data_IF_409183546665
#
_entry.id   IF_409183546665
#
_cell.length_a   1.000
_cell.length_b   1.000
_cell.length_c   1.000
_cell.angle_alpha   90.00
_cell.angle_beta   90.00
_cell.angle_gamma   90.00
#
_symmetry.space_group_name_H-M   'P 1'
#
loop_
_entity.id
_entity.type
_entity.pdbx_description
1 polymer ?
#
# COMPACT_ATOMS: atom_id res chain seq x y z
N UNK A 1 29.20 62.65 -27.93
CA UNK A 1 30.12 61.09 -28.55
C UNK A 1 29.74 59.87 -27.60
N UNK A 2 28.98 59.67 -26.76
CA UNK A 2 28.38 58.44 -26.02
C UNK A 2 27.03 57.97 -27.56
N UNK A 3 26.47 58.65 -27.94
CA UNK A 3 25.50 58.60 -28.97
C UNK A 3 25.67 57.80 -29.90
N UNK A 4 26.71 58.27 -30.70
CA UNK A 4 26.88 57.36 -31.54
C UNK A 4 27.94 56.05 -31.25
N UNK A 5 28.57 56.04 -30.07
CA UNK A 5 29.18 54.46 -29.56
C UNK A 5 28.01 53.62 -29.77
N UNK A 6 26.79 54.24 -28.48
CA UNK A 6 25.72 53.10 -28.45
C UNK A 6 25.07 52.75 -29.90
N UNK A 7 24.89 53.70 -31.32
CA UNK A 7 24.37 52.57 -31.95
C UNK A 7 24.93 51.87 -32.87
N UNK A 8 26.36 52.04 -32.64
CA UNK A 8 27.09 51.32 -33.33
C UNK A 8 27.09 49.58 -32.30
N UNK A 9 27.12 49.73 -31.01
CA UNK A 9 26.88 48.77 -30.11
C UNK A 9 25.85 47.85 -30.39
N UNK A 10 24.36 49.00 -31.04
CA UNK A 10 23.20 48.31 -31.23
C UNK A 10 23.10 47.28 -32.52
N UNK A 11 24.09 48.00 -33.54
CA UNK A 11 23.96 47.02 -34.66
C UNK A 11 24.68 46.55 -34.66
N UNK A 12 25.90 45.75 -34.08
CA UNK A 12 26.78 44.81 -33.68
C UNK A 12 25.95 43.62 -32.90
N UNK A 13 25.42 44.33 -32.10
CA UNK A 13 24.85 42.88 -31.09
C UNK A 13 23.44 42.53 -31.71
N UNK A 14 22.63 43.18 -33.03
CA UNK A 14 21.51 43.15 -33.61
C UNK A 14 22.05 42.14 -34.86
N UNK A 15 23.15 42.76 -35.61
CA UNK A 15 23.74 41.00 -36.57
C UNK A 15 24.38 40.27 -35.62
N UNK A 16 24.68 40.03 -34.40
CA UNK A 16 25.23 39.24 -33.78
C UNK A 16 23.94 38.00 -33.72
N UNK A 17 23.06 38.46 -33.53
CA UNK A 17 21.52 37.53 -33.84
C UNK A 17 21.41 36.64 -32.71
N UNK A 18 21.33 36.65 -31.55
CA UNK A 18 21.73 35.48 -30.43
C UNK A 18 20.93 36.89 -29.50
N UNK A 19 19.26 35.91 -29.19
CA UNK A 19 18.39 36.60 -28.59
C UNK A 19 19.24 37.06 -26.84
N UNK A 20 19.79 36.74 -26.61
CA UNK A 20 20.70 36.79 -25.33
C UNK A 20 21.30 37.98 -24.76
N UNK A 21 21.98 38.26 -26.13
CA UNK A 21 22.95 39.76 -25.66
C UNK A 21 21.61 40.63 -26.37
N UNK A 22 21.16 40.34 -27.62
CA UNK A 22 20.08 41.78 -27.93
C UNK A 22 19.47 42.09 -26.48
N UNK A 23 18.44 40.90 -25.92
CA UNK A 23 17.81 41.42 -24.57
C UNK A 23 18.71 42.18 -23.34
N UNK A 24 19.79 41.50 -22.94
CA UNK A 24 21.15 42.31 -22.24
C UNK A 24 21.50 43.81 -22.38
N UNK A 25 21.18 43.98 -24.25
CA UNK A 25 21.52 45.33 -24.30
C UNK A 25 20.55 46.00 -24.51
N UNK A 26 18.84 45.46 -24.54
CA UNK A 26 18.04 45.92 -24.77
C UNK A 26 17.78 46.41 -22.83
N UNK A 27 18.03 45.87 -22.19
CA UNK A 27 17.81 45.78 -20.57
C UNK A 27 18.79 46.79 -19.71
N UNK A 28 20.12 46.79 -19.82
CA UNK A 28 21.17 47.54 -19.36
C UNK A 28 21.56 48.96 -19.88
N UNK A 29 21.23 49.33 -21.47
CA UNK A 29 21.39 49.99 -22.48
C UNK A 29 19.91 51.38 -22.86
N UNK A 30 20.49 52.68 -22.58
CA UNK A 30 19.03 52.87 -22.45
C UNK A 30 18.90 53.68 -23.60
N UNK A 31 18.15 52.94 -24.95
CA UNK A 31 17.98 53.47 -26.03
C UNK A 31 17.21 53.98 -26.19
N UNK A 32 17.16 55.24 -27.34
CA UNK A 32 15.90 56.23 -27.74
C UNK A 32 14.88 55.86 -28.89
N UNK A 33 15.03 54.76 -29.48
CA UNK A 33 14.13 53.93 -29.96
C UNK A 33 14.25 52.35 -29.98
N UNK A 34 13.43 51.94 -29.11
CA UNK A 34 13.43 49.95 -29.15
C UNK A 34 13.07 48.96 -30.42
N UNK A 35 12.05 49.74 -31.22
CA UNK A 35 11.99 49.58 -32.23
C UNK A 35 12.88 47.84 -33.32
N UNK A 36 14.04 48.11 -33.42
CA UNK A 36 14.86 48.01 -34.02
C UNK A 36 15.45 46.80 -33.33
N UNK A 37 15.62 46.58 -31.66
CA UNK A 37 15.69 45.56 -30.90
C UNK A 37 13.91 44.56 -30.69
N UNK A 38 13.34 45.07 -30.62
CA UNK A 38 12.10 44.48 -31.21
C UNK A 38 12.14 43.40 -32.20
N UNK A 39 12.24 44.28 -33.28
CA UNK A 39 12.85 42.83 -34.33
C UNK A 39 13.41 42.29 -34.23
N UNK A 40 14.72 42.62 -34.34
CA UNK A 40 15.88 41.65 -33.61
C UNK A 40 15.61 40.92 -32.60
N UNK A 41 14.99 40.68 -31.41
CA UNK A 41 14.46 39.61 -30.27
C UNK A 41 13.85 39.14 -31.37
N UNK A 42 12.74 38.95 -31.94
CA UNK A 42 11.80 38.36 -32.18
C UNK A 42 12.77 37.95 -33.70
N UNK A 43 13.12 38.21 -34.43
CA UNK A 43 14.19 37.34 -35.61
C UNK A 43 15.04 36.25 -35.00
N UNK A 44 15.38 36.38 -33.42
CA UNK A 44 16.44 35.53 -32.79
C UNK A 44 15.80 34.12 -32.94
N UNK A 45 14.55 34.47 -32.92
CA UNK A 45 13.47 33.35 -32.01
C UNK A 45 13.67 32.32 -30.96
N UNK A 46 13.61 32.93 -30.44
CA UNK A 46 14.59 32.65 -28.72
C UNK A 46 13.44 32.73 -27.75
N UNK A 47 11.99 32.11 -27.23
CA UNK A 47 11.22 32.92 -27.05
C UNK A 47 11.09 32.96 -25.43
N UNK A 48 12.26 32.24 -24.74
CA UNK A 48 12.50 32.94 -23.58
C UNK A 48 12.77 34.24 -23.42
N UNK A 49 14.04 34.84 -24.24
CA UNK A 49 14.29 35.89 -24.39
C UNK A 49 13.59 36.65 -24.93
N UNK A 50 12.26 36.22 -26.24
CA UNK A 50 11.27 37.59 -26.39
C UNK A 50 10.62 37.56 -24.90
N UNK A 51 9.98 37.10 -24.06
CA UNK A 51 9.51 36.89 -23.15
C UNK A 51 10.30 37.66 -21.47
N UNK A 52 11.54 37.44 -21.44
CA UNK A 52 12.61 38.22 -20.88
C UNK A 52 12.52 39.94 -20.95
N UNK A 53 13.08 40.16 -22.40
CA UNK A 53 12.44 41.09 -23.26
C UNK A 53 11.26 42.29 -22.50
N UNK A 54 10.17 41.69 -22.79
CA UNK A 54 8.83 41.99 -22.49
C UNK A 54 8.57 42.28 -21.10
N UNK A 55 8.94 41.51 -20.22
CA UNK A 55 9.04 42.02 -18.82
C UNK A 55 10.22 42.77 -18.26
N UNK A 56 11.20 42.94 -18.79
CA UNK A 56 12.25 44.20 -18.23
C UNK A 56 12.57 45.21 -19.10
N UNK A 57 12.26 45.09 -20.15
CA UNK A 57 12.55 46.21 -21.29
C UNK A 57 11.66 47.45 -21.21
N UNK A 58 11.94 48.39 -20.68
CA UNK A 58 10.83 49.68 -20.67
C UNK A 58 10.24 49.70 -21.88
N UNK A 59 9.28 50.28 -22.11
CA UNK A 59 8.05 50.43 -22.67
C UNK A 59 8.33 49.18 -24.32
N UNK A 60 9.01 48.33 -23.72
CA UNK A 60 8.69 46.82 -25.14
C UNK A 60 7.50 46.98 -25.51
N UNK A 61 7.18 46.40 -26.75
CA UNK A 61 6.02 46.63 -27.75
C UNK A 61 5.31 45.14 -27.45
N UNK A 62 4.31 44.91 -26.40
CA UNK A 62 3.73 43.89 -25.58
C UNK A 62 2.91 43.21 -26.76
N UNK A 63 2.12 43.90 -27.41
CA UNK A 63 1.37 43.37 -28.90
C UNK A 63 2.31 42.85 -29.44
N UNK A 64 3.32 43.25 -30.44
CA UNK A 64 4.41 42.93 -31.25
C UNK A 64 4.54 41.84 -30.94
N UNK A 65 5.47 41.58 -29.68
CA UNK A 65 6.19 40.47 -28.71
C UNK A 65 4.93 39.08 -28.40
N UNK A 66 4.36 39.68 -28.18
CA UNK A 66 3.28 38.20 -27.88
C UNK A 66 2.67 37.51 -29.01
N UNK A 67 2.43 38.58 -29.75
CA UNK A 67 2.36 38.47 -31.42
C UNK A 67 3.54 37.14 -31.83
N UNK A 68 4.77 37.16 -32.17
CA UNK A 68 6.02 36.71 -32.21
C UNK A 68 5.72 35.30 -31.19
N UNK A 69 5.48 35.47 -30.10
CA UNK A 69 4.86 34.43 -29.12
C UNK A 69 4.01 33.35 -29.72
N UNK A 70 2.88 33.74 -30.01
CA UNK A 70 1.58 33.27 -30.60
C UNK A 70 1.94 32.31 -31.81
N UNK A 71 2.36 33.07 -32.71
CA UNK A 71 3.14 32.84 -34.36
C UNK A 71 4.42 31.74 -34.42
N UNK A 72 4.99 31.43 -33.10
CA UNK A 72 5.94 30.87 -33.32
C UNK A 72 5.89 29.33 -33.56
N UNK A 73 6.56 28.72 -35.10
CA UNK A 73 6.87 27.52 -35.41
C UNK A 73 8.29 27.40 -35.13
N UNK A 74 7.77 25.74 -34.57
CA UNK A 74 8.98 25.23 -34.71
C UNK A 74 10.35 25.24 -35.61
N UNK A 75 11.26 25.43 -35.30
CA UNK A 75 12.47 25.75 -36.82
C UNK A 75 13.00 24.50 -36.39
N UNK A 76 13.43 23.65 -37.66
CA UNK A 76 13.40 22.39 -37.59
C UNK A 76 14.92 22.19 -36.63
N UNK A 77 14.56 21.99 -35.43
CA UNK A 77 15.73 22.52 -34.11
C UNK A 77 15.84 20.53 -33.90
N UNK A 78 16.71 19.69 -34.75
CA UNK A 78 16.58 18.21 -34.32
C UNK A 78 17.79 18.56 -32.86
N UNK A 79 18.03 19.51 -32.34
CA UNK A 79 19.28 19.74 -31.48
C UNK A 79 18.92 19.65 -29.97
N UNK A 80 17.86 20.01 -29.61
CA UNK A 80 17.13 20.37 -28.11
C UNK A 80 15.93 19.11 -27.49
N UNK A 81 16.29 18.21 -26.75
CA UNK A 81 15.52 17.07 -26.39
C UNK A 81 14.36 17.78 -26.02
N UNK A 82 13.91 18.44 -25.87
CA UNK A 82 12.92 19.05 -25.36
C UNK A 82 11.43 19.07 -26.29
N UNK A 83 10.44 18.48 -25.67
CA UNK A 83 8.92 18.52 -26.83
C UNK A 83 8.47 19.82 -27.26
N UNK A 84 8.85 20.24 -28.49
CA UNK A 84 8.85 21.96 -28.84
C UNK A 84 7.37 22.05 -27.73
N UNK A 85 6.30 21.23 -27.82
CA UNK A 85 5.11 22.21 -27.25
C UNK A 85 5.26 22.49 -25.82
N UNK A 86 5.55 21.65 -25.25
CA UNK A 86 5.76 22.32 -23.43
C UNK A 86 6.69 23.21 -23.41
N UNK A 87 7.79 23.41 -24.14
CA UNK A 87 8.75 24.88 -24.11
C UNK A 87 7.92 25.97 -24.87
N UNK A 88 6.89 26.31 -25.70
CA UNK A 88 6.51 26.97 -26.28
C UNK A 88 5.18 27.26 -25.20
N UNK A 89 4.59 26.26 -24.52
CA UNK A 89 3.50 26.64 -23.44
C UNK A 89 3.81 27.00 -22.08
N UNK A 90 5.20 26.82 -21.50
CA UNK A 90 5.60 27.49 -20.30
C UNK A 90 5.97 28.79 -20.89
N UNK A 91 6.50 28.97 -22.26
CA UNK A 91 6.72 30.72 -22.45
C UNK A 91 5.60 31.65 -22.60
N UNK A 92 4.27 30.80 -23.13
CA UNK A 92 2.74 31.65 -22.70
C UNK A 92 2.22 31.79 -21.76
N UNK A 93 2.90 30.98 -20.58
CA UNK A 93 1.72 30.69 -19.44
C UNK A 93 2.58 32.01 -18.38
N UNK A 94 3.94 31.97 -18.87
CA UNK A 94 5.09 32.77 -18.28
C UNK A 94 4.74 34.28 -18.69
N UNK A 95 4.41 34.44 -19.52
CA UNK A 95 3.86 35.52 -20.55
C UNK A 95 2.73 35.97 -20.02
N UNK A 96 2.09 35.73 -19.82
CA UNK A 96 0.65 35.39 -19.77
C UNK A 96 0.78 35.93 -18.19
N UNK A 97 1.30 35.87 -17.39
CA UNK A 97 1.17 35.21 -15.67
C UNK A 97 1.95 36.93 -15.17
N UNK A 98 3.29 37.40 -15.61
CA UNK A 98 4.12 38.16 -15.66
C UNK A 98 3.82 39.75 -16.43
N UNK A 99 2.90 39.74 -18.07
CA UNK A 99 3.07 40.72 -18.66
C UNK A 99 1.92 41.80 -18.38
N UNK A 100 2.17 42.61 -17.92
CA UNK A 100 1.18 43.43 -17.58
C UNK A 100 0.43 44.19 -19.36
N UNK A 101 -0.38 44.25 -19.44
CA UNK A 101 -1.13 44.55 -20.44
C UNK A 101 -1.29 43.07 -21.54
N UNK A 102 -0.69 42.01 -21.70
CA UNK A 102 -1.14 40.94 -22.47
C UNK A 102 -2.49 40.69 -22.40
N UNK A 103 -2.76 40.71 -24.01
CA UNK A 103 -4.05 39.70 -24.24
C UNK A 103 -4.28 38.45 -23.95
N UNK A 104 -5.05 38.22 -22.95
CA UNK A 104 -5.09 36.85 -22.21
C UNK A 104 -6.04 36.33 -22.97
N UNK A 105 -7.00 36.73 -23.78
CA UNK A 105 -8.26 35.93 -24.62
C UNK A 105 -6.88 34.97 -25.79
N UNK A 106 -6.04 35.62 -26.25
CA UNK A 106 -5.25 35.35 -27.48
C UNK A 106 -4.03 34.30 -26.78
N UNK A 107 -3.78 34.73 -25.81
CA UNK A 107 -2.79 33.84 -25.10
C UNK A 107 -3.58 32.38 -24.81
N UNK A 108 -4.76 32.14 -24.06
CA UNK A 108 -5.56 30.98 -24.01
C UNK A 108 -5.89 30.48 -25.17
N UNK A 109 -6.89 31.16 -26.08
CA UNK A 109 -6.27 30.11 -27.47
C UNK A 109 -5.28 29.45 -27.52
N UNK A 110 -3.76 30.51 -27.36
CA UNK A 110 -2.94 29.45 -27.93
C UNK A 110 -2.10 28.60 -27.26
N UNK A 111 -1.81 28.65 -25.73
CA UNK A 111 -1.78 27.90 -24.84
C UNK A 111 -2.94 26.30 -24.89
N UNK A 112 -4.10 26.43 -24.86
CA UNK A 112 -5.25 25.30 -25.69
C UNK A 112 -4.31 24.63 -26.74
N UNK A 113 -3.72 25.44 -28.23
CA UNK A 113 -3.41 25.04 -29.11
C UNK A 113 -2.22 23.72 -28.96
N UNK A 114 -1.41 24.46 -28.01
CA UNK A 114 -0.19 23.31 -27.20
C UNK A 114 -0.48 22.47 -26.77
N UNK A 115 -1.98 21.60 -26.06
CA UNK A 115 -2.20 20.76 -25.66
C UNK A 115 -1.87 20.27 -24.46
N UNK A 116 -0.57 20.88 -23.60
CA UNK A 116 0.29 20.85 -23.12
C UNK A 116 -0.97 20.93 -21.41
N UNK A 117 -0.94 19.81 -21.21
CA UNK A 117 -1.98 19.75 -19.93
C UNK A 117 -1.80 20.64 -18.37
N UNK A 118 -0.15 20.20 -18.21
CA UNK A 118 0.58 20.44 -17.08
C UNK A 118 0.49 22.50 -17.28
N UNK A 119 0.44 22.64 -18.39
CA UNK A 119 0.95 24.47 -18.36
C UNK A 119 -0.53 24.77 -18.85
N UNK A 120 -1.31 23.89 -19.47
CA UNK A 120 -3.03 24.47 -19.37
C UNK A 120 -3.44 24.71 -17.69
N UNK A 121 -3.01 24.05 -16.87
CA UNK A 121 -3.23 24.19 -15.37
C UNK A 121 -2.52 24.89 -14.61
N UNK A 122 -1.39 25.43 -14.90
CA UNK A 122 -0.63 26.60 -14.71
C UNK A 122 -0.78 28.02 -15.03
N UNK A 123 -1.65 28.11 -16.35
CA UNK A 123 -1.80 29.13 -16.88
C UNK A 123 -3.11 29.46 -16.25
N UNK A 124 -4.02 28.26 -15.45
CA UNK A 124 -5.56 28.96 -15.16
C UNK A 124 -5.29 29.28 -13.72
N UNK A 125 -4.10 28.52 -12.88
CA UNK A 125 -3.89 28.75 -11.39
C UNK A 125 -3.16 30.25 -11.72
N UNK A 126 -2.65 30.61 -12.49
CA UNK A 126 -1.25 31.73 -12.19
C UNK A 126 -2.05 33.19 -13.24
N UNK A 127 -3.02 32.67 -14.25
CA UNK A 127 -3.14 34.16 -14.81
C UNK A 127 -4.66 34.79 -14.37
N UNK A 128 -4.40 35.80 -14.13
CA UNK A 128 -5.85 36.97 -13.94
C UNK A 128 -6.54 36.73 -15.16
N UNK A 129 -7.77 36.44 -15.15
CA UNK A 129 -8.91 37.04 -16.31
C UNK A 129 -8.69 35.62 -17.19
N UNK A 130 -8.00 34.41 -16.96
CA UNK A 130 -8.18 33.03 -17.58
C UNK A 130 -9.58 32.58 -17.32
N UNK A 131 -10.05 31.95 -18.53
CA UNK A 131 -11.61 31.34 -18.48
C UNK A 131 -11.20 29.98 -17.97
N UNK A 132 -11.29 30.17 -16.81
CA UNK A 132 -11.34 28.74 -16.01
C UNK A 132 -12.95 27.43 -16.18
N UNK A 133 -13.78 28.01 -17.03
CA UNK A 133 -14.46 26.52 -16.95
C UNK A 133 -14.35 26.18 -18.27
N UNK A 134 -13.41 26.93 -19.33
CA UNK A 134 -13.05 26.28 -20.24
C UNK A 134 -11.36 25.62 -20.19
N UNK A 135 -10.87 26.43 -19.64
CA UNK A 135 -9.48 25.21 -19.13
C UNK A 135 -9.40 24.33 -18.26
N UNK A 136 -10.68 23.83 -17.39
CA UNK A 136 -10.98 22.96 -16.48
C UNK A 136 -11.49 21.88 -17.35
N UNK A 137 -12.48 22.78 -18.46
CA UNK A 137 -12.91 21.45 -19.45
C UNK A 137 -12.10 20.75 -19.65
N UNK A 138 -10.66 20.96 -20.27
CA UNK A 138 -9.71 20.74 -21.10
C UNK A 138 -8.94 19.63 -19.98
N UNK A 139 -8.22 20.30 -18.40
CA UNK A 139 -7.79 19.76 -17.45
C UNK A 139 -8.87 18.37 -17.22
N UNK A 140 -9.98 18.53 -16.86
CA UNK A 140 -10.86 17.45 -16.54
C UNK A 140 -11.17 15.96 -17.58
N UNK A 141 -10.65 16.70 -19.12
CA UNK A 141 -10.71 15.21 -19.83
C UNK A 141 -9.41 14.59 -20.01
N UNK A 142 -8.13 15.20 -19.91
CA UNK A 142 -7.08 14.74 -19.51
C UNK A 142 -6.52 13.86 -19.15
N UNK A 143 -7.79 13.36 -18.12
CA UNK A 143 -7.31 11.81 -17.11
C UNK A 143 -6.19 11.81 -16.26
N UNK A 144 -5.59 13.14 -16.00
CA UNK A 144 -4.66 12.97 -15.00
C UNK A 144 -5.48 13.76 -13.76
N UNK A 145 -5.08 12.74 -13.03
CA UNK A 145 -5.76 12.74 -12.15
C UNK A 145 -4.94 14.00 -10.36
N UNK A 146 -3.59 13.96 -10.92
CA UNK A 146 -3.24 14.80 -9.94
C UNK A 146 -3.13 16.33 -10.48
N UNK A 147 -2.97 16.42 -11.79
CA UNK A 147 -3.40 17.72 -12.43
C UNK A 147 -5.18 18.06 -11.79
N UNK A 148 -6.14 17.22 -12.06
CA UNK A 148 -7.31 17.69 -11.95
C UNK A 148 -7.50 17.94 -10.28
N UNK A 149 -6.99 17.40 -9.07
CA UNK A 149 -6.78 17.68 -8.13
C UNK A 149 -6.06 18.80 -7.76
N UNK A 150 -4.68 19.49 -8.62
CA UNK A 150 -4.01 20.50 -8.10
C UNK A 150 -5.06 21.75 -8.75
N UNK A 151 -5.70 21.60 -9.82
CA UNK A 151 -6.83 22.38 -10.31
C UNK A 151 -7.69 22.36 -8.87
N UNK A 152 -8.50 21.72 -8.78
CA UNK A 152 -9.35 22.14 -7.76
C UNK A 152 -9.10 22.52 -6.20
N UNK A 153 -7.90 22.41 -6.12
CA UNK A 153 -6.96 22.82 -4.91
C UNK A 153 -6.93 24.29 -4.87
N UNK A 154 -6.39 24.58 -5.99
CA UNK A 154 -5.64 25.93 -6.65
C UNK A 154 -6.06 27.24 -7.24
N UNK A 155 -7.39 26.96 -7.73
CA UNK A 155 -8.47 27.65 -8.35
C UNK A 155 -9.55 28.03 -7.86
N UNK A 156 -9.96 29.34 -7.13
CA UNK A 156 -10.43 29.63 -6.06
C UNK A 156 -12.15 29.44 -7.02
N UNK A 157 -12.31 29.67 -8.59
CA UNK A 157 -13.36 29.48 -9.32
C UNK A 157 -14.13 28.47 -10.04
N UNK A 158 -12.80 27.66 -9.64
CA UNK A 158 -12.90 26.23 -10.16
C UNK A 158 -15.03 25.10 -10.56
N UNK A 159 -14.57 24.88 -11.41
CA UNK A 159 -16.42 24.36 -11.13
C UNK A 159 -16.06 22.65 -10.21
N UNK A 160 -16.12 22.58 -8.93
CA UNK A 160 -16.07 21.50 -8.50
C UNK A 160 -17.10 20.22 -8.78
N UNK A 161 -17.57 20.87 -9.18
CA UNK A 161 -19.11 19.59 -9.34
C UNK A 161 -18.59 19.33 -10.73
N UNK A 162 -18.27 19.64 -12.17
CA UNK A 162 -17.65 19.19 -13.32
C UNK A 162 -16.22 18.12 -12.78
N UNK A 163 -15.42 18.71 -11.86
CA UNK A 163 -14.10 18.06 -11.46
C UNK A 163 -14.76 16.17 -10.72
N UNK A 164 -15.39 16.86 -9.92
CA UNK A 164 -16.03 15.46 -9.15
C UNK A 164 -16.60 15.06 -10.31
N UNK A 165 -17.31 14.94 -11.10
CA UNK A 165 -18.10 13.94 -12.31
C UNK A 165 -17.42 13.49 -12.95
N UNK A 166 -16.01 14.28 -13.57
CA UNK A 166 -14.67 13.59 -14.07
C UNK A 166 -14.06 12.74 -13.41
N UNK A 167 -13.67 12.58 -12.16
CA UNK A 167 -13.11 11.73 -11.36
C UNK A 167 -14.15 10.73 -11.59
N UNK A 168 -15.16 10.71 -10.67
CA UNK A 168 -16.42 9.62 -10.56
C UNK A 168 -16.31 8.92 -11.97
N UNK A 169 -16.13 9.74 -13.23
CA UNK A 169 -16.30 9.02 -14.69
C UNK A 169 -15.41 8.28 -14.69
N UNK A 170 -13.85 8.35 -14.30
CA UNK A 170 -12.57 7.46 -14.04
C UNK A 170 -12.99 6.34 -13.65
N UNK A 171 -13.44 6.13 -12.79
CA UNK A 171 -13.85 4.93 -12.07
C UNK A 171 -12.83 4.12 -11.13
N UNK A 172 -11.88 4.95 -10.53
CA UNK A 172 -10.57 4.49 -9.26
C UNK A 172 -11.06 4.99 -8.05
N UNK A 173 -11.49 4.40 -7.16
CA UNK A 173 -11.67 4.82 -5.83
C UNK A 173 -10.60 5.20 -5.31
N UNK A 174 -9.49 5.10 -5.54
CA UNK A 174 -8.23 5.90 -5.14
C UNK A 174 -8.08 7.51 -5.31
N UNK A 175 -8.64 7.32 -6.64
CA UNK A 175 -8.51 9.13 -7.03
C UNK A 175 -9.65 9.55 -6.66
N UNK A 176 -10.63 9.17 -6.26
CA UNK A 176 -12.07 9.70 -5.27
C UNK A 176 -11.68 9.85 -4.21
N UNK A 177 -11.28 9.20 -3.12
CA UNK A 177 -10.50 9.04 -2.06
C UNK A 177 -9.75 10.27 -2.26
N UNK A 178 -8.46 10.87 -2.90
CA UNK A 178 -7.92 11.97 -2.78
C UNK A 178 -8.55 13.04 -3.10
N UNK A 179 -9.67 13.09 -3.95
CA UNK A 179 -10.28 14.20 -3.98
C UNK A 179 -11.08 13.98 -2.80
N UNK A 180 -12.05 13.53 -2.46
CA UNK A 180 -12.40 13.29 -0.89
C UNK A 180 -11.78 14.07 0.18
N UNK A 181 -10.80 13.67 0.48
CA UNK A 181 -9.27 13.96 1.52
C UNK A 181 -9.48 15.67 0.69
N UNK A 182 -9.35 16.11 -0.31
CA UNK A 182 -8.66 17.81 -0.78
C UNK A 182 -9.84 18.26 -0.42
N UNK A 183 -10.89 18.17 -0.98
CA UNK A 183 -11.87 19.12 -0.96
C UNK A 183 -12.72 18.90 0.88
N UNK A 184 -12.90 17.97 1.17
CA UNK A 184 -13.37 17.97 2.70
C UNK A 184 -14.74 18.45 2.40
N UNK A 185 -15.29 18.35 1.85
CA UNK A 185 -16.75 18.85 1.57
C UNK A 185 -17.50 17.87 1.90
N UNK A 186 -18.72 17.91 2.98
CA UNK A 186 -19.74 16.71 3.28
C UNK A 186 -20.32 16.74 1.67
N UNK A 187 -21.04 18.01 1.17
CA UNK A 187 -21.46 17.34 0.03
C UNK A 187 -21.23 16.79 -1.46
N UNK A 188 -19.83 16.80 -1.68
CA UNK A 188 -18.52 15.98 -2.41
C UNK A 188 -18.62 14.69 -2.13
N UNK A 189 -18.31 14.66 -0.53
CA UNK A 189 -17.81 13.44 -0.12
C UNK A 189 -19.05 12.27 -0.44
N UNK A 190 -20.27 13.14 0.29
CA UNK A 190 -21.46 12.21 -0.13
C UNK A 190 -21.54 11.36 -1.84
N UNK A 191 -21.37 12.28 -2.75
CA UNK A 191 -21.42 11.66 -4.09
C UNK A 191 -19.75 10.99 -4.27
N UNK A 192 -19.06 11.30 -3.88
CA UNK A 192 -17.73 10.62 -4.18
C UNK A 192 -17.77 9.07 -3.30
N UNK A 193 -18.27 9.03 -1.96
CA UNK A 193 -18.97 7.74 -1.31
C UNK A 193 -19.55 6.72 -2.09
N UNK A 194 -20.50 7.35 -2.47
CA UNK A 194 -21.98 6.58 -3.43
C UNK A 194 -21.53 5.97 -4.72
N UNK A 195 -19.99 6.73 -5.13
CA UNK A 195 -19.20 6.14 -6.81
C UNK A 195 -18.24 5.38 -6.18
N UNK A 196 -17.45 5.31 -5.11
CA UNK A 196 -16.41 4.11 -4.18
C UNK A 196 -17.17 2.97 -4.28
N UNK A 197 -18.76 3.00 -3.82
CA UNK A 197 -19.44 2.12 -3.36
C UNK A 197 -19.91 1.04 -4.58
N UNK A 198 -20.15 1.90 -5.69
CA UNK A 198 -20.35 1.79 -7.22
C UNK A 198 -19.85 0.79 -7.86
N UNK A 199 -18.05 1.01 -7.71
CA UNK A 199 -16.84 0.33 -8.50
C UNK A 199 -16.75 -0.84 -7.95
N UNK A 200 -17.33 -1.80 -6.49
CA UNK A 200 -17.20 -2.54 -6.30
C UNK A 200 -16.00 -2.91 -5.63
N UNK A 201 -15.23 -2.07 -5.60
CA UNK A 201 -13.41 -2.38 -5.24
C UNK A 201 -13.35 -2.12 -2.95
N UNK A 202 -13.40 -3.91 -3.22
CA UNK A 202 -13.75 -3.83 -1.79
C UNK A 202 -12.16 -2.90 -1.30
N UNK A 203 -11.12 -2.75 -2.01
CA UNK A 203 -9.94 -2.20 -1.00
C UNK A 203 -10.39 -0.33 -1.06
N UNK A 204 -11.09 0.16 -2.14
CA UNK A 204 -10.96 1.46 -2.31
C UNK A 204 -12.10 2.14 -0.96
N UNK A 205 -13.66 0.87 -1.04
CA UNK A 205 -14.31 1.05 -0.31
C UNK A 205 -13.82 0.98 1.10
N UNK A 206 -12.99 0.24 1.72
CA UNK A 206 -12.03 0.11 3.43
C UNK A 206 -11.64 1.38 3.28
N UNK A 207 -10.74 1.39 2.27
CA UNK A 207 -9.97 2.86 2.49
C UNK A 207 -10.59 3.64 2.78
N UNK A 208 -11.25 4.27 1.58
CA UNK A 208 -12.22 5.61 1.40
C UNK A 208 -13.01 5.60 3.42
N UNK A 209 -13.66 5.11 3.49
CA UNK A 209 -14.41 4.11 5.07
C UNK A 209 -13.12 4.55 6.31
N UNK A 210 -12.02 4.28 5.91
CA UNK A 210 -10.99 4.91 7.26
C UNK A 210 -10.12 5.91 6.97
N UNK A 211 -10.22 6.77 5.54
CA UNK A 211 -9.14 8.04 5.62
C UNK A 211 -10.19 9.20 5.63
N UNK A 212 -11.29 8.99 5.43
CA UNK A 212 -12.85 10.15 5.15
C UNK A 212 -13.31 10.53 6.53
N UNK A 213 -13.13 11.12 7.33
CA UNK A 213 -13.61 11.58 8.37
C UNK A 213 -15.10 11.79 8.44
N UNK A 214 -15.57 12.09 7.75
CA UNK A 214 -17.05 12.45 7.51
C UNK A 214 -17.59 11.81 6.60
N UNK A 215 -17.38 10.97 6.56
CA UNK A 215 -17.71 9.61 5.70
C UNK A 215 -18.67 8.95 6.46
N UNK A 216 -19.96 8.43 5.84
CA UNK A 216 -21.02 7.94 6.50
C UNK A 216 -20.58 5.85 6.61
N UNK A 217 -19.99 5.74 7.69
CA UNK A 217 -19.34 4.79 7.59
C UNK A 217 -20.37 3.36 7.37
N UNK A 218 -22.21 3.46 8.01
CA UNK A 218 -22.93 2.58 7.57
C UNK A 218 -23.33 2.56 6.34
N UNK A 219 -23.41 3.19 5.37
CA UNK A 219 -23.35 3.07 3.79
C UNK A 219 -22.84 2.72 2.90
N UNK A 220 -21.19 2.65 3.53
CA UNK A 220 -19.74 2.27 3.12
C UNK A 220 -19.45 0.77 3.53
N UNK A 221 -20.18 0.30 5.34
CA UNK A 221 -20.26 -0.65 5.89
C UNK A 221 -21.11 -2.08 4.37
N UNK A 222 -22.10 -1.03 4.77
CA UNK A 222 -23.41 -1.92 3.64
C UNK A 222 -22.84 -2.13 2.24
N UNK A 223 -22.17 -1.19 1.67
CA UNK A 223 -22.01 -1.23 0.35
C UNK A 223 -20.87 -1.96 0.21
N UNK A 224 -19.83 -2.38 1.16
CA UNK A 224 -18.92 -3.41 1.08
C UNK A 224 -19.15 -4.87 0.99
N UNK A 225 -20.10 -5.13 1.72
CA UNK A 225 -21.26 -6.29 2.53
C UNK A 225 -22.33 -6.75 1.29
N UNK A 226 -22.45 -6.20 0.04
CA UNK A 226 -23.33 -5.96 -0.78
C UNK A 226 -22.33 -6.60 -2.27
N UNK A 227 -21.04 -5.87 -2.42
CA UNK A 227 -20.32 -6.46 -3.35
C UNK A 227 -20.34 -7.49 -4.15
N UNK A 228 -20.73 -8.03 -5.36
CA UNK A 228 -20.55 -9.04 -5.76
C UNK A 228 -19.51 -9.13 -6.44
N UNK A 229 -19.26 -10.48 -7.11
CA UNK A 229 -17.95 -10.58 -8.01
C UNK A 229 -16.58 -11.00 -7.09
N UNK A 230 -16.55 -10.97 -6.06
CA UNK A 230 -15.00 -11.31 -5.54
C UNK A 230 -14.92 -12.64 -4.93
N UNK A 231 -13.72 -13.32 -4.56
CA UNK A 231 -13.85 -14.35 -3.78
C UNK A 231 -13.47 -14.29 -2.61
N UNK A 232 -14.50 -14.98 -1.66
CA UNK A 232 -14.86 -15.27 -0.20
C UNK A 232 -13.67 -14.57 0.43
N UNK A 233 -12.45 -14.91 -0.04
CA UNK A 233 -11.05 -15.02 0.94
C UNK A 233 -11.13 -12.84 0.92
N UNK A 234 -11.14 -12.45 -0.10
CA UNK A 234 -11.00 -11.17 -0.46
C UNK A 234 -11.85 -10.65 -0.10
N UNK A 235 -13.01 -10.80 0.09
CA UNK A 235 -13.83 -10.16 0.87
C UNK A 235 -14.21 -10.52 2.30
N UNK A 236 -13.60 -11.45 2.86
CA UNK A 236 -13.30 -11.77 4.40
C UNK A 236 -11.89 -10.76 4.65
N UNK A 237 -11.17 -10.76 3.71
CA UNK A 237 -10.04 -9.82 4.26
C UNK A 237 -10.39 -8.28 3.85
N UNK A 238 -11.16 -7.75 3.33
CA UNK A 238 -11.41 -6.47 3.15
C UNK A 238 -12.72 -6.81 4.23
N UNK A 239 -13.62 -6.88 4.53
CA UNK A 239 -14.18 -6.91 5.98
C UNK A 239 -13.60 -7.25 7.47
N UNK A 240 -12.68 -7.93 7.38
CA UNK A 240 -11.31 -7.74 8.63
C UNK A 240 -10.56 -6.58 8.60
N UNK A 241 -10.53 -5.66 7.50
CA UNK A 241 -9.69 -4.72 7.52
C UNK A 241 -10.74 -3.51 7.63
N UNK A 242 -11.29 -3.65 7.54
CA UNK A 242 -12.38 -2.87 7.55
C UNK A 242 -12.86 -2.44 8.88
N UNK A 243 -13.18 -3.83 10.15
CA UNK A 243 -13.04 -3.93 11.23
C UNK A 243 -12.42 -3.48 12.12
N UNK A 244 -10.95 -3.34 11.68
CA UNK A 244 -10.08 -2.92 12.47
C UNK A 244 -8.93 -1.35 12.27
N UNK A 245 -9.34 -0.75 10.71
CA UNK A 245 -9.27 0.18 10.52
C UNK A 245 -10.82 1.14 10.25
N UNK A 246 -11.69 1.22 10.62
CA UNK A 246 -12.85 1.91 10.19
C UNK A 246 -13.15 2.20 11.94
N UNK A 247 -13.53 2.97 12.50
CA UNK A 247 -14.45 3.68 13.50
C UNK A 247 -15.84 3.44 13.83
N UNK A 248 -16.54 3.45 14.85
CA UNK A 248 -17.81 3.28 14.58
C UNK A 248 -18.72 2.32 13.68
N UNK A 249 -18.12 1.18 12.92
CA UNK A 249 -18.38 0.11 12.35
C UNK A 249 -19.30 -0.92 13.14
N UNK A 250 -20.22 -1.36 12.52
CA UNK A 250 -21.14 -2.12 13.30
C UNK A 250 -20.48 -3.63 13.11
N UNK A 251 -19.71 -3.63 14.17
CA UNK A 251 -18.91 -4.85 14.48
C UNK A 251 -19.86 -6.52 14.49
N UNK A 252 -20.78 -6.12 14.96
CA UNK A 252 -22.06 -7.43 14.64
C UNK A 252 -22.16 -8.29 13.42
N UNK A 253 -22.63 -6.70 12.69
CA UNK A 253 -23.09 -7.03 11.57
C UNK A 253 -21.39 -8.03 10.20
N UNK A 254 -20.66 -7.43 10.42
CA UNK A 254 -19.09 -7.27 9.84
C UNK A 254 -19.32 -9.23 10.46
N UNK A 255 -18.87 -9.44 11.83
CA UNK A 255 -18.87 -10.69 12.56
C UNK A 255 -19.56 -11.66 12.12
N UNK A 256 -20.86 -11.15 11.28
CA UNK A 256 -21.77 -12.44 11.15
C UNK A 256 -21.48 -12.49 10.09
N UNK A 257 -21.32 -11.69 9.01
CA UNK A 257 -20.67 -11.83 7.60
C UNK A 257 -19.34 -12.73 7.25
N UNK A 258 -17.92 -12.50 8.19
CA UNK A 258 -17.29 -13.18 8.33
C UNK A 258 -17.14 -15.06 8.81
N UNK A 259 -18.12 -15.03 9.25
CA UNK A 259 -18.54 -16.58 9.89
C UNK A 259 -20.01 -17.04 8.61
N UNK A 260 -20.22 -15.92 7.63
CA UNK A 260 -21.08 -16.60 6.40
C UNK A 260 -20.50 -17.11 5.48
N UNK A 261 -19.09 -16.55 5.42
CA UNK A 261 -17.83 -16.68 4.37
C UNK A 261 -16.86 -18.13 4.95
N UNK A 262 -16.91 -18.29 6.07
CA UNK A 262 -16.66 -19.77 6.43
C UNK A 262 -15.50 -19.68 6.70
N UNK A 263 -14.31 -19.11 6.44
CA UNK A 263 -13.06 -18.95 6.61
C UNK A 263 -12.37 -18.88 8.25
N UNK A 264 -11.66 -20.20 8.49
CA UNK A 264 -11.77 -20.28 9.92
C UNK A 264 -10.28 -19.20 10.18
N UNK A 265 -9.59 -18.99 9.42
CA UNK A 265 -8.60 -18.15 9.35
C UNK A 265 -8.81 -16.62 9.84
N UNK A 266 -10.25 -15.97 8.80
CA UNK A 266 -10.48 -14.36 9.50
C UNK A 266 -11.18 -14.81 10.34
N UNK A 267 -12.46 -15.91 10.59
CA UNK A 267 -12.36 -16.14 12.01
C UNK A 267 -11.72 -15.93 13.37
N UNK A 268 -10.58 -16.59 13.08
CA UNK A 268 -9.35 -16.32 14.27
C UNK A 268 -8.57 -14.92 14.13
N UNK A 269 -8.33 -14.18 13.12
CA UNK A 269 -7.80 -13.23 12.99
C UNK A 269 -8.86 -12.00 13.65
N UNK A 270 -10.33 -11.95 13.13
CA UNK A 270 -11.00 -11.21 13.93
C UNK A 270 -11.14 -11.21 15.33
N UNK A 271 -11.69 -12.45 15.67
CA UNK A 271 -11.82 -12.51 16.98
C UNK A 271 -10.01 -12.00 18.31
N UNK A 272 -9.20 -12.04 17.31
CA UNK A 272 -7.77 -11.90 18.27
C UNK A 272 -7.44 -10.06 17.94
N UNK A 273 -7.74 -9.82 16.74
CA UNK A 273 -7.55 -8.02 16.31
C UNK A 273 -8.72 -7.25 17.17
N UNK A 274 -9.96 -7.98 16.62
CA UNK A 274 -11.06 -6.36 16.97
C UNK A 274 -11.54 -6.76 18.10
N UNK A 275 -11.87 -5.58 18.96
CA UNK A 275 -11.39 -5.46 20.49
C UNK A 275 -13.27 -5.93 20.82
N UNK A 276 -13.98 -5.37 20.31
CA UNK A 276 -15.52 -5.78 20.30
C UNK A 276 -16.53 -6.96 19.51
N UNK A 277 -15.68 -7.92 18.82
CA UNK A 277 -16.11 -9.21 18.77
C UNK A 277 -16.36 -10.01 19.93
N UNK A 278 -17.50 -11.15 19.35
CA UNK A 278 -18.15 -11.78 20.31
C UNK A 278 -17.36 -13.45 20.10
N UNK A 279 -16.64 -13.21 20.88
CA UNK A 279 -15.31 -14.50 21.12
C UNK A 279 -16.17 -15.40 21.13
N UNK A 280 -17.27 -15.69 22.31
CA UNK A 280 -17.45 -17.32 22.57
C UNK A 280 -18.34 -17.25 21.25
N UNK A 281 -19.16 -16.67 20.28
CA UNK A 281 -19.18 -17.28 19.27
C UNK A 281 -18.54 -17.24 18.05
N UNK A 282 -17.33 -16.60 17.85
CA UNK A 282 -16.53 -16.74 17.12
C UNK A 282 -15.96 -18.29 17.37
N UNK A 283 -15.57 -18.64 19.00
CA UNK A 283 -15.42 -19.99 19.53
C UNK A 283 -16.05 -20.76 19.32
N UNK A 284 -17.05 -20.37 18.78
CA UNK A 284 -18.04 -21.99 18.52
C UNK A 284 -17.96 -22.06 16.72
N UNK A 285 -17.83 -21.14 16.17
CA UNK A 285 -17.82 -21.31 15.00
C UNK A 285 -16.28 -21.54 14.41
N UNK A 286 -15.76 -21.79 14.95
CA UNK A 286 -14.11 -22.10 14.33
C UNK A 286 -13.76 -23.51 15.58
N UNK A 287 -15.07 -24.28 16.23
CA UNK A 287 -14.94 -25.19 16.22
C UNK A 287 -16.09 -26.16 15.14
N UNK A 288 -16.96 -25.79 15.08
CA UNK A 288 -17.80 -26.22 13.65
C UNK A 288 -17.18 -26.27 12.53
N UNK A 289 -15.71 -25.31 11.83
CA UNK A 289 -14.97 -25.52 10.79
C UNK A 289 -14.24 -26.91 10.90
N UNK A 290 -13.67 -27.50 12.25
CA UNK A 290 -13.21 -28.31 12.33
C UNK A 290 -11.33 -28.48 11.76
N UNK A 291 -11.21 -26.90 11.53
CA UNK A 291 -9.92 -26.97 11.38
C UNK A 291 -9.07 -27.15 12.75
N UNK A 292 -8.20 -28.15 12.98
CA UNK A 292 -7.44 -28.09 14.14
C UNK A 292 -6.16 -27.09 13.68
N UNK A 293 -5.58 -26.51 13.05
CA UNK A 293 -5.07 -25.08 13.20
C UNK A 293 -5.70 -24.18 13.20
N UNK A 294 -6.53 -23.77 13.16
CA UNK A 294 -7.19 -22.22 13.55
C UNK A 294 -7.51 -22.59 15.02
N UNK A 295 -8.22 -23.95 15.40
CA UNK A 295 -8.66 -23.89 16.65
C UNK A 295 -7.79 -24.26 17.82
N UNK A 296 -6.61 -24.49 17.51
CA UNK A 296 -4.99 -24.48 18.33
C UNK A 296 -4.77 -23.10 18.29
N UNK A 297 -4.87 -22.24 17.27
CA UNK A 297 -4.09 -21.07 17.35
C UNK A 297 -5.19 -20.09 18.23
N UNK A 298 -6.41 -20.66 18.20
CA UNK A 298 -7.97 -19.95 18.68
C UNK A 298 -7.58 -20.19 20.42
N UNK A 299 -7.40 -21.39 20.95
CA UNK A 299 -6.64 -21.68 22.31
C UNK A 299 -5.83 -21.34 22.70
N UNK A 300 -4.28 -20.95 22.11
CA UNK A 300 -2.68 -20.73 22.55
C UNK A 300 -3.15 -18.86 22.52
N UNK A 301 -4.35 -17.94 21.38
CA UNK A 301 -3.86 -16.80 21.69
C UNK A 301 -5.29 -16.06 22.39
N UNK A 302 -6.65 -16.67 22.33
CA UNK A 302 -7.32 -16.12 23.27
C UNK A 302 -7.58 -17.03 24.48
N UNK A 303 -7.01 -15.72 25.59
CA UNK A 303 -6.80 -16.02 26.66
C UNK A 303 -8.47 -16.77 27.89
N UNK A 304 -9.71 -16.27 27.38
CA UNK A 304 -11.41 -16.43 27.89
C UNK A 304 -11.62 -17.43 27.07
N UNK A 305 -10.55 -18.15 26.53
CA UNK A 305 -11.53 -19.34 25.45
C UNK A 305 -11.81 -20.63 26.73
N UNK A 306 -12.44 -21.27 26.31
CA UNK A 306 -12.61 -22.57 26.30
C UNK A 306 -12.20 -24.17 26.23
N UNK A 307 -10.86 -24.02 27.11
CA UNK A 307 -10.11 -25.47 26.83
C UNK A 307 -10.41 -26.50 26.45
N UNK A 308 -11.10 -26.92 26.71
CA UNK A 308 -12.06 -28.26 27.29
C UNK A 308 -12.60 -28.51 25.96
N UNK A 309 -13.87 -27.33 25.60
CA UNK A 309 -14.52 -27.99 24.59
C UNK A 309 -13.55 -27.59 22.75
N UNK A 310 -11.94 -26.79 22.45
CA UNK A 310 -11.23 -26.48 22.16
C UNK A 310 -10.61 -27.92 21.76
N UNK A 311 -10.23 -28.82 23.12
CA UNK A 311 -9.50 -29.75 23.45
C UNK A 311 -10.26 -30.62 22.66
N UNK A 312 -11.57 -30.97 23.16
CA UNK A 312 -12.50 -32.37 22.16
C UNK A 312 -12.42 -31.97 20.68
N UNK A 313 -12.97 -31.28 20.25
CA UNK A 313 -12.52 -30.41 19.09
C UNK A 313 -11.15 -30.60 18.55
N UNK A 314 -10.33 -30.61 18.70
CA UNK A 314 -8.95 -31.17 18.23
C UNK A 314 -8.40 -32.42 18.62
N UNK A 315 -9.20 -33.13 19.58
CA UNK A 315 -9.23 -34.86 19.67
C UNK A 315 -10.01 -34.85 18.35
N UNK A 316 -11.44 -34.51 17.58
CA UNK A 316 -12.01 -34.90 16.54
C UNK A 316 -11.26 -34.61 15.46
N UNK A 317 -10.81 -34.03 15.30
CA UNK A 317 -9.89 -34.02 14.06
C UNK A 317 -8.66 -34.40 13.73
N UNK A 318 -8.63 -35.59 14.56
CA UNK A 318 -7.93 -36.51 14.94
C UNK A 318 -6.53 -36.52 14.01
N UNK A 319 -5.90 -34.55 14.03
CA UNK A 319 -4.61 -34.35 13.54
C UNK A 319 -3.61 -34.83 14.43
N UNK A 320 -2.66 -35.63 14.68
CA UNK A 320 -1.64 -36.11 16.00
C UNK A 320 -0.14 -34.54 16.19
N UNK A 321 0.15 -33.85 14.61
CA UNK A 321 0.55 -32.88 15.56
C UNK A 321 -0.10 -31.46 16.15
N UNK A 322 -1.27 -31.64 15.69
CA UNK A 322 -2.18 -30.51 16.48
C UNK A 322 -2.52 -30.97 17.84
N UNK A 323 -2.77 -32.07 17.85
CA UNK A 323 -3.31 -32.99 19.25
C UNK A 323 -1.59 -32.64 20.27
N UNK A 324 -0.33 -33.41 19.66
CA UNK A 324 0.84 -32.86 20.45
C UNK A 324 1.15 -31.34 20.62
N UNK A 325 0.73 -30.81 19.80
CA UNK A 325 1.44 -29.14 20.11
C UNK A 325 0.03 -28.30 21.09
N UNK A 326 -1.32 -29.36 21.51
CA UNK A 326 -1.83 -28.62 22.27
C UNK A 326 -1.94 -29.44 23.41
N UNK A 327 -1.44 -30.63 23.82
CA UNK A 327 -0.57 -31.07 25.05
C UNK A 327 0.43 -30.06 25.80
N UNK A 328 0.98 -29.53 24.57
CA UNK A 328 2.69 -29.11 24.82
C UNK A 328 2.42 -27.50 25.14
N UNK A 329 1.69 -26.57 24.65
CA UNK A 329 1.33 -25.31 24.65
C UNK A 329 0.48 -24.56 25.32
N UNK A 330 -1.01 -25.49 25.63
CA UNK A 330 -2.31 -24.89 25.90
C UNK A 330 -2.05 -25.41 27.55
N UNK A 331 -2.02 -24.37 28.32
CA UNK A 331 -2.45 -24.62 29.90
C UNK A 331 -3.77 -25.44 30.42
N UNK A 332 -3.45 -26.37 31.05
CA UNK A 332 -4.91 -26.70 31.88
C UNK A 332 -5.33 -27.92 30.91
N UNK A 333 -4.76 -28.15 29.73
CA UNK A 333 -5.21 -29.19 28.82
C UNK A 333 -5.27 -30.38 29.41
N UNK A 334 -6.10 -31.68 29.46
CA UNK A 334 -5.61 -33.13 29.87
C UNK A 334 -4.40 -33.62 29.18
N UNK A 335 -3.53 -33.50 29.46
CA UNK A 335 -2.60 -34.40 29.03
C UNK A 335 -2.33 -35.85 28.87
N UNK A 336 -3.03 -36.53 29.40
CA UNK A 336 -3.57 -37.87 29.61
C UNK A 336 -4.23 -38.33 28.48
N UNK A 337 -5.85 -37.41 28.24
CA UNK A 337 -6.26 -37.89 27.56
C UNK A 337 -5.66 -37.88 25.99
N UNK A 338 -5.14 -36.41 25.85
CA UNK A 338 -4.22 -36.21 24.55
C UNK A 338 -3.26 -37.44 24.13
N UNK A 339 -2.60 -38.07 25.25
CA UNK A 339 -1.61 -38.85 25.05
C UNK A 339 -2.45 -40.22 24.91
N UNK A 340 -3.63 -40.49 25.18
CA UNK A 340 -4.13 -42.11 24.69
C UNK A 340 -4.83 -41.79 23.61
N UNK A 341 -5.31 -40.49 23.10
CA UNK A 341 -5.49 -40.03 21.79
C UNK A 341 -4.82 -40.36 20.76
N UNK A 342 -3.57 -39.13 20.77
CA UNK A 342 -2.33 -39.76 20.06
C UNK A 342 -1.56 -40.68 19.45
N UNK A 343 -1.35 -41.83 20.44
CA UNK A 343 -1.85 -43.27 20.29
C UNK A 343 -2.34 -43.99 18.95
N UNK A 344 -3.66 -43.52 19.07
CA UNK A 344 -4.88 -44.17 17.90
C UNK A 344 -4.19 -43.37 16.92
N UNK A 345 -3.78 -42.38 17.04
CA UNK A 345 -3.83 -41.37 15.20
C UNK A 345 -2.23 -42.65 14.65
N UNK A 346 -1.91 -43.55 15.28
CA UNK A 346 -0.44 -44.38 14.53
C UNK A 346 0.43 -43.29 14.08
N UNK A 347 0.80 -41.73 14.74
CA UNK A 347 2.01 -41.27 14.25
C UNK A 347 2.80 -41.68 15.10
N UNK A 348 4.25 -42.11 15.02
CA UNK A 348 5.39 -42.30 15.69
C UNK A 348 6.31 -40.73 15.62
N UNK A 349 6.27 -40.05 14.88
CA UNK A 349 6.91 -38.49 15.54
C UNK A 349 6.48 -38.18 15.94
N UNK A 350 4.98 -37.70 15.98
CA UNK A 350 4.56 -37.06 17.47
C UNK A 350 4.31 -37.52 18.65
N UNK A 351 4.38 -38.91 18.64
CA UNK A 351 4.20 -39.65 20.18
C UNK A 351 5.89 -39.77 20.54
N UNK A 352 6.61 -39.97 19.60
CA UNK A 352 8.21 -39.81 19.98
C UNK A 352 8.30 -38.07 20.46
N UNK A 353 8.10 -37.06 20.02
CA UNK A 353 7.99 -36.03 20.73
C UNK A 353 7.06 -35.85 21.94
N UNK A 354 5.98 -36.10 21.73
CA UNK A 354 5.40 -36.31 23.14
C UNK A 354 5.33 -36.87 24.37
N UNK A 355 6.08 -37.86 23.89
CA UNK A 355 6.98 -38.55 24.88
C UNK A 355 8.07 -37.98 25.41
N UNK A 356 8.76 -37.10 24.34
CA UNK A 356 10.49 -36.59 24.96
C UNK A 356 10.17 -35.20 25.96
N UNK A 357 8.68 -34.43 25.40
CA UNK A 357 8.77 -33.36 25.87
C UNK A 357 7.73 -33.49 27.48
N UNK A 358 7.00 -33.85 27.16
CA UNK A 358 5.85 -34.11 28.55
C UNK A 358 5.82 -35.05 29.08
N UNK A 359 7.08 -35.95 29.10
CA UNK A 359 7.48 -37.15 30.32
C UNK A 359 6.40 -37.30 31.56
N UNK A 360 5.09 -37.87 30.79
CA UNK A 360 4.24 -38.99 31.17
C UNK A 360 5.00 -40.40 31.02
N UNK A 361 5.22 -41.08 31.62
CA UNK A 361 5.86 -42.60 31.43
C UNK A 361 4.09 -43.42 31.65
N UNK A 362 4.11 -43.64 30.83
CA UNK A 362 3.10 -44.55 29.92
C UNK A 362 3.47 -46.01 29.90
N UNK A 363 3.07 -46.73 30.67
CA UNK A 363 3.07 -48.27 29.33
C UNK A 363 2.74 -48.25 28.00
N UNK A 364 1.11 -48.11 28.09
CA UNK A 364 0.46 -47.24 26.76
C UNK A 364 1.61 -47.11 25.79
N UNK A 365 2.52 -46.09 26.21
CA UNK A 365 3.42 -45.51 25.26
C UNK A 365 4.40 -46.07 24.51
N UNK A 366 4.81 -47.34 25.66
CA UNK A 366 6.15 -48.51 25.27
C UNK A 366 5.41 -49.27 24.42
N UNK A 367 3.94 -49.78 25.08
CA UNK A 367 3.14 -50.47 23.96
C UNK A 367 2.99 -50.61 22.28
N UNK A 368 2.75 -49.30 22.12
CA UNK A 368 2.30 -47.92 20.90
C UNK A 368 3.53 -48.24 20.17
N UNK A 369 4.50 -47.91 20.57
CA UNK A 369 5.98 -47.97 20.01
C UNK A 369 6.28 -49.10 19.57
N UNK A 370 5.85 -50.37 20.39
CA UNK A 370 6.62 -51.51 19.91
C UNK A 370 5.78 -52.10 18.16
N UNK A 371 4.44 -51.79 18.66
CA UNK A 371 3.41 -51.83 17.47
C UNK A 371 3.77 -51.20 16.38
N UNK A 372 4.78 -50.66 16.08
CA UNK A 372 4.76 -50.14 14.91
C UNK A 372 5.45 -50.91 14.19
N UNK A 373 6.27 -52.11 14.73
CA UNK A 373 6.76 -52.85 14.62
C UNK A 373 8.65 -52.61 13.50
N UNK A 374 8.93 -51.42 14.00
CA UNK A 374 9.88 -51.12 13.19
C UNK A 374 11.13 -50.41 14.63
N UNK A 375 12.55 -51.23 14.25
CA UNK A 375 13.63 -50.84 14.87
C UNK A 375 13.98 -49.27 14.65
N UNK A 376 13.80 -48.90 13.28
CA UNK A 376 14.42 -47.75 13.29
C UNK A 376 13.27 -46.49 14.39
N UNK A 377 12.02 -46.62 15.00
CA UNK A 377 11.14 -45.90 15.64
C UNK A 377 11.56 -46.22 16.84
N UNK A 378 11.87 -47.41 17.07
CA UNK A 378 12.07 -48.29 18.61
C UNK A 378 13.26 -47.38 18.51
N UNK A 379 14.41 -47.62 17.95
CA UNK A 379 15.67 -46.56 18.50
C UNK A 379 15.46 -45.54 18.67
N UNK A 380 14.68 -44.83 17.41
CA UNK A 380 14.33 -43.45 18.18
C UNK A 380 13.67 -42.64 19.05
N UNK A 381 12.73 -43.72 19.96
CA UNK A 381 12.33 -43.34 20.88
C UNK A 381 13.20 -43.65 22.06
N UNK A 382 13.75 -44.75 22.12
CA UNK A 382 15.06 -44.93 22.98
C UNK A 382 15.72 -44.26 23.19
N UNK A 383 16.66 -43.32 22.16
CA UNK A 383 17.38 -42.25 22.09
C UNK A 383 16.53 -41.10 22.65
N UNK A 384 15.94 -40.53 22.40
CA UNK A 384 14.93 -39.14 22.88
C UNK A 384 14.33 -39.70 23.74
N UNK A 385 13.40 -40.28 24.49
CA UNK A 385 13.01 -40.41 25.58
C UNK A 385 13.66 -40.55 26.82
N UNK A 386 14.13 -40.03 27.54
CA UNK A 386 15.23 -40.49 28.70
C UNK A 386 14.63 -41.52 29.94
N UNK A 387 13.31 -42.13 29.62
CA UNK A 387 12.95 -43.18 30.36
C UNK A 387 12.45 -44.39 30.17
N UNK A 388 12.77 -44.35 28.47
CA UNK A 388 12.60 -45.53 27.90
C UNK A 388 13.38 -46.86 28.58
N UNK A 389 12.27 -47.97 28.36
CA UNK A 389 12.74 -48.86 28.99
C UNK A 389 12.95 -49.63 27.78
N UNK A 390 14.14 -49.97 27.69
CA UNK A 390 14.99 -50.61 26.92
C UNK A 390 14.65 -52.08 26.72
N UNK A 391 14.57 -52.77 28.42
CA UNK A 391 13.82 -54.16 28.07
C UNK A 391 13.21 -54.63 28.23
N UNK A 392 11.92 -53.54 28.13
CA UNK A 392 10.54 -53.74 27.30
C UNK A 392 10.50 -54.04 25.73
N UNK A 393 11.23 -53.53 25.33
CA UNK A 393 11.59 -53.78 23.22
C UNK A 393 12.51 -55.01 23.31
N UNK A 394 13.06 -55.43 24.13
CA UNK A 394 14.19 -56.36 23.81
C UNK A 394 13.58 -58.23 24.09
N UNK A 395 12.11 -57.55 24.92
CA UNK A 395 11.54 -58.90 24.89
C UNK A 395 11.00 -59.61 23.25
N UNK A 396 10.91 -58.43 22.67
CA UNK A 396 10.15 -58.88 21.06
C UNK A 396 11.48 -58.74 20.00
N UNK A 397 12.81 -57.69 19.81
CA UNK A 397 13.81 -57.25 19.26
C UNK A 397 14.71 -57.86 20.14
N UNK A 398 15.22 -58.95 20.46
CA UNK A 398 16.31 -59.28 20.90
C UNK A 398 17.93 -58.54 20.43
N UNK A 399 17.73 -58.15 19.17
CA UNK A 399 18.95 -57.26 19.02
C UNK A 399 19.47 -55.58 19.06
N UNK A 400 18.43 -55.87 20.50
CA UNK A 400 19.07 -54.48 20.79
C UNK A 400 19.97 -54.85 21.96
N UNK A 401 21.19 -54.85 21.80
CA UNK A 401 22.30 -55.73 22.59
C UNK A 401 23.05 -54.83 23.16
N UNK A 402 22.92 -54.66 25.00
CA UNK A 402 23.08 -53.31 25.56
C UNK A 402 24.54 -53.51 25.91
N UNK A 403 25.71 -53.36 25.03
CA UNK A 403 27.06 -52.82 25.05
C UNK A 403 27.69 -52.13 24.08
N UNK A 404 27.13 -51.66 22.68
CA UNK A 404 27.18 -51.15 21.58
C UNK A 404 26.39 -49.24 22.18
N UNK A 405 25.51 -49.58 22.12
CA UNK A 405 24.53 -48.62 21.91
C UNK A 405 24.50 -47.26 23.41
N UNK A 406 24.66 -48.22 24.60
CA UNK A 406 24.96 -47.68 25.47
C UNK A 406 26.06 -46.78 25.67
N UNK A 407 27.31 -47.21 25.37
CA UNK A 407 28.40 -46.18 25.20
C UNK A 407 28.10 -45.22 24.33
N UNK A 408 27.51 -45.13 23.24
CA UNK A 408 27.08 -44.01 22.15
C UNK A 408 26.24 -42.92 23.07
N UNK A 409 25.33 -43.78 23.15
CA UNK A 409 24.03 -43.23 23.55
C UNK A 409 24.24 -41.82 25.13
N UNK A 410 25.29 -42.82 26.00
CA UNK A 410 25.92 -42.04 26.93
C UNK A 410 26.68 -40.42 26.62
N UNK A 411 27.80 -40.73 25.87
CA UNK A 411 28.69 -39.72 25.03
C UNK A 411 27.77 -38.28 24.10
N UNK A 412 26.74 -38.95 23.63
CA UNK A 412 25.92 -37.80 22.58
C UNK A 412 24.65 -36.91 23.34
N UNK A 413 24.36 -37.91 24.69
CA UNK A 413 23.78 -37.19 25.48
C UNK A 413 24.53 -36.03 26.45
N UNK A 414 26.00 -36.22 26.84
CA UNK A 414 26.19 -35.51 27.45
C UNK A 414 26.71 -33.82 26.37
N UNK A 415 27.53 -34.53 25.19
CA UNK A 415 27.75 -33.63 24.30
C UNK A 415 26.67 -32.87 23.74
N UNK A 416 25.24 -32.92 23.84
CA UNK A 416 23.96 -32.25 23.87
C UNK A 416 23.56 -31.77 24.83
N UNK A 417 23.79 -32.09 25.72
CA UNK A 417 23.61 -31.23 27.30
C UNK A 417 24.43 -29.69 27.37
N UNK A 418 25.95 -30.06 27.19
CA UNK A 418 27.38 -29.47 26.76
C UNK A 418 26.53 -28.76 26.13
N UNK A 419 26.05 -28.57 24.59
CA UNK A 419 25.81 -27.65 23.45
C UNK A 419 24.70 -27.09 23.79
N UNK A 420 23.77 -27.30 24.69
CA UNK A 420 22.41 -26.88 25.17
C UNK A 420 22.86 -26.09 26.12
N UNK A 421 23.95 -26.33 26.88
CA UNK A 421 24.31 -25.20 28.06
C UNK A 421 25.37 -24.00 27.32
N UNK A 422 26.26 -24.84 26.06
CA UNK A 422 27.05 -23.36 25.90
C UNK A 422 26.02 -22.57 24.84
N UNK A 423 24.66 -23.04 24.34
CA UNK A 423 24.44 -22.19 23.49
C UNK A 423 23.51 -21.44 24.32
N UNK A 424 22.97 -21.49 25.72
CA UNK A 424 22.16 -20.73 26.74
C UNK A 424 22.95 -19.91 26.84
N UNK A 425 24.39 -20.56 27.49
CA UNK A 425 25.36 -19.11 27.83
C UNK A 425 26.07 -18.23 26.91
N UNK A 426 25.96 -18.50 25.48
CA UNK A 426 26.51 -17.79 24.85
C UNK A 426 24.72 -16.48 24.17
N UNK A 427 23.86 -16.93 24.52
CA UNK A 427 22.39 -16.18 24.50
C UNK A 427 22.52 -15.40 25.86
N UNK A 428 22.89 -15.47 26.71
CA UNK A 428 23.01 -14.82 27.84
C UNK A 428 24.04 -13.98 27.89
N UNK A 429 25.07 -14.12 27.75
CA UNK A 429 26.28 -13.31 27.18
C UNK A 429 26.02 -11.90 26.21
N UNK A 430 25.45 -12.57 25.08
CA UNK A 430 24.82 -11.73 23.82
C UNK A 430 23.76 -10.79 24.28
N UNK A 431 23.19 -11.41 25.46
CA UNK A 431 21.92 -10.22 25.94
C UNK A 431 22.43 -9.08 27.43
N UNK A 432 23.96 -9.23 27.47
CA UNK A 432 24.68 -8.54 28.88
C UNK A 432 25.59 -7.86 28.14
N UNK A 433 26.18 -7.65 26.96
CA UNK A 433 26.69 -6.27 26.11
C UNK A 433 25.85 -5.99 25.47
#
# INVERSE_FOLDING_TARGET
>A
MYGKIILTLQDIVIDHGEGEYIYRFAKDIKVKNIAKLEDAIIDSNELNFIFLFARDVKNANIELLQKALIDFKKPDLVSLNMESDSYKAENIANFASNIKGADIGKLEDAICETNSIEYICEFAIHVNGANIDRLGDLICNSNDIDLICDFAENVLDANIDKIVTSVIKNNDANHMTKLASDLQDTYYVTRLQTAVIETGNLSGITDFAAKIEFSDTKLLQHGLLCCKNHNSFELSNAIYQFAIRVHFSDIDLLQEKIVEEFIPEFMFKFARDVRSSNLKYLESKIIESKNAKYVYEFAKQITESDTQKLQDCIIDCNEAEFIYMFACYIKNSNRNLLCSELIKTRNSKYLILFASKIKIQSKEIHEAILNFDSYDIINEFIRKVSYADINFFKKRFPEFNSNTDNKLIKNEVANSTILNLLNDFKVKEIMKS
#
